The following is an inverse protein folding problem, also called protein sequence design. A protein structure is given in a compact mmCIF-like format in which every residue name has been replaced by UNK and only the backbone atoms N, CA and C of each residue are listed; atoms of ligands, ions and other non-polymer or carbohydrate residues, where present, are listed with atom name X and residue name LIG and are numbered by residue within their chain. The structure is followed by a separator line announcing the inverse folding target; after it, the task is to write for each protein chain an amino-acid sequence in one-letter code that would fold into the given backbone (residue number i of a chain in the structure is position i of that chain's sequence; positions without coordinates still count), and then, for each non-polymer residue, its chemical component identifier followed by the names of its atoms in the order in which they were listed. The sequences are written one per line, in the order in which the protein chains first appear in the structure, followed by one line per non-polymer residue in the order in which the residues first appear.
data_IF_396246260899
#
_entry.id   IF_396246260899
#
_cell.length_a   1.000
_cell.length_b   1.000
_cell.length_c   1.000
_cell.angle_alpha   90.00
_cell.angle_beta   90.00
_cell.angle_gamma   90.00
#
_symmetry.space_group_name_H-M   'P 1'
#
loop_
_entity.id
_entity.type
_entity.pdbx_description
1 polymer ?
#
# COMPACT_ATOMS: atom_id res chain seq x y z
N UNK A 1 31.90 -19.63 13.68
CA UNK A 1 31.13 -18.84 12.57
C UNK A 1 29.85 -18.55 13.25
N UNK A 2 29.31 -17.56 13.50
CA UNK A 2 27.83 -17.05 14.03
C UNK A 2 27.23 -17.03 12.61
N UNK A 3 25.94 -17.94 12.61
CA UNK A 3 25.05 -17.82 11.33
C UNK A 3 23.93 -16.58 11.87
N UNK A 4 24.78 -15.42 10.88
CA UNK A 4 23.34 -14.58 10.99
C UNK A 4 22.52 -15.17 10.40
N UNK A 5 21.50 -15.48 11.00
CA UNK A 5 19.82 -15.63 10.83
C UNK A 5 19.55 -14.47 10.61
N UNK A 6 19.46 -14.29 9.08
CA UNK A 6 18.88 -13.24 8.29
C UNK A 6 17.37 -13.50 8.29
N UNK A 7 16.39 -13.00 9.11
CA UNK A 7 15.60 -12.66 8.68
C UNK A 7 15.05 -12.10 7.45
N UNK A 8 15.22 -12.62 6.16
CA UNK A 8 15.09 -11.62 5.10
C UNK A 8 13.51 -11.63 5.18
N UNK A 9 13.38 -10.77 5.51
CA UNK A 9 11.59 -10.30 5.89
C UNK A 9 10.61 -9.76 4.27
N UNK A 10 9.97 -10.18 4.04
CA UNK A 10 9.54 -9.47 2.72
C UNK A 10 9.57 -7.85 2.63
N UNK A 11 9.71 -7.04 1.79
CA UNK A 11 9.86 -5.65 1.72
C UNK A 11 8.92 -5.28 0.85
N UNK A 12 7.92 -4.49 1.24
CA UNK A 12 6.68 -3.96 0.44
C UNK A 12 6.96 -2.73 0.37
N UNK A 13 6.96 -1.71 -1.21
CA UNK A 13 7.32 -0.84 -1.46
C UNK A 13 5.70 -0.52 -1.75
N UNK A 14 5.16 0.87 -1.57
CA UNK A 14 4.03 1.19 -2.31
C UNK A 14 4.34 2.92 -2.50
N UNK A 15 3.42 2.89 -3.53
CA UNK A 15 3.78 4.42 -4.34
C UNK A 15 2.69 4.92 -5.34
N UNK A 16 2.30 6.36 -4.80
CA UNK A 16 1.26 6.74 -5.75
C UNK A 16 1.71 8.07 -6.61
N UNK A 17 1.35 7.92 -7.80
CA UNK A 17 2.17 9.11 -8.73
C UNK A 17 1.07 9.72 -9.47
N UNK A 18 1.03 10.97 -9.50
CA UNK A 18 0.31 12.19 -10.47
C UNK A 18 1.28 12.61 -11.80
N UNK A 19 1.10 12.44 -12.86
CA UNK A 19 1.49 13.60 -13.95
C UNK A 19 0.01 13.57 -14.60
N UNK A 20 0.00 15.07 -14.53
CA UNK A 20 -1.02 15.94 -15.60
C UNK A 20 -2.43 15.00 -15.18
N UNK A 21 -3.19 14.50 -16.32
CA UNK A 21 -4.50 13.87 -16.03
C UNK A 21 -4.41 12.81 -15.52
N UNK A 22 -3.17 12.11 -15.52
CA UNK A 22 -3.18 10.37 -15.16
C UNK A 22 -2.89 10.19 -13.65
N UNK A 23 -3.24 9.53 -12.84
CA UNK A 23 -2.73 9.38 -11.11
C UNK A 23 -2.55 7.40 -11.39
N UNK A 24 -1.39 7.61 -11.03
CA UNK A 24 -1.32 6.20 -10.63
C UNK A 24 -1.08 5.47 -9.60
N UNK A 25 -1.36 4.33 -9.20
CA UNK A 25 -1.23 3.30 -7.91
C UNK A 25 -0.04 2.42 -8.16
N UNK A 26 0.81 1.96 -7.12
CA UNK A 26 1.94 0.48 -7.50
C UNK A 26 2.09 0.29 -6.31
N UNK A 27 2.24 -1.28 -5.80
CA UNK A 27 3.38 -1.61 -5.37
C UNK A 27 4.03 -2.71 -5.57
N UNK A 28 5.27 -3.05 -5.01
CA UNK A 28 6.24 -3.94 -5.28
C UNK A 28 6.41 -4.46 -4.35
N UNK A 29 6.76 -5.56 -3.80
CA UNK A 29 7.36 -7.18 -2.87
C UNK A 29 8.75 -7.68 -3.31
N UNK A 30 9.71 -7.10 -2.41
CA UNK A 30 10.99 -7.31 -2.69
C UNK A 30 11.59 -8.73 -1.73
N UNK A 31 11.90 -9.36 -1.85
CA UNK A 31 12.88 -10.44 -1.22
C UNK A 31 14.21 -10.86 -1.62
N UNK A 32 15.20 -10.95 -0.67
CA UNK A 32 16.39 -11.34 -1.50
C UNK A 32 16.87 -10.56 -2.38
N UNK A 33 16.60 -9.30 -1.95
CA UNK A 33 17.11 -8.41 -3.53
C UNK A 33 16.54 -7.99 -4.79
N UNK A 34 15.30 -8.87 -4.86
CA UNK A 34 14.58 -9.67 -5.97
C UNK A 34 13.11 -9.23 -5.56
N UNK A 35 13.16 -8.80 -6.50
CA UNK A 35 11.14 -8.34 -7.01
C UNK A 35 10.45 -9.75 -7.16
N UNK A 36 9.82 -10.17 -5.85
CA UNK A 36 8.93 -11.15 -5.83
C UNK A 36 7.43 -10.96 -6.24
N UNK A 37 7.05 -9.92 -5.95
CA UNK A 37 5.27 -9.36 -6.70
C UNK A 37 5.42 -8.20 -6.96
N UNK A 38 4.62 -7.71 -7.78
CA UNK A 38 4.01 -6.03 -8.37
C UNK A 38 2.70 -6.40 -8.24
N UNK A 39 2.17 -5.24 -8.31
CA UNK A 39 0.56 -4.63 -8.52
C UNK A 39 0.86 -3.19 -8.95
N UNK A 40 -0.19 -3.10 -10.19
CA UNK A 40 -0.46 -1.62 -10.44
C UNK A 40 -1.42 -1.14 -10.56
N UNK A 41 -2.58 -0.14 -10.51
CA UNK A 41 -3.80 0.60 -11.27
C UNK A 41 -3.42 2.03 -11.31
N UNK A 42 -4.11 2.43 -12.57
CA UNK A 42 -4.67 3.50 -13.07
C UNK A 42 -5.79 4.10 -12.28
N UNK A 43 -5.52 5.31 -11.77
CA UNK A 43 -7.07 5.89 -11.07
C UNK A 43 -7.44 6.86 -12.02
N UNK A 44 -8.93 7.44 -12.03
CA UNK A 44 -9.05 8.37 -12.45
C UNK A 44 -8.18 9.92 -12.95
N UNK A 45 -8.61 10.27 -13.68
CA UNK A 45 -7.86 11.76 -13.53
C UNK A 45 -8.20 12.64 -12.87
N UNK A 46 -9.36 12.80 -11.54
CA UNK A 46 -10.07 13.38 -10.80
C UNK A 46 -9.35 12.73 -9.55
N UNK A 47 -8.69 11.94 -9.52
CA UNK A 47 -8.25 11.35 -8.40
C UNK A 47 -6.75 12.09 -7.74
N UNK A 48 -6.69 12.04 -6.29
CA UNK A 48 -5.74 12.53 -5.58
C UNK A 48 -4.30 11.26 -5.63
N UNK A 49 -2.87 12.08 -5.53
CA UNK A 49 -1.91 11.60 -5.17
C UNK A 49 -2.04 10.90 -3.73
N UNK A 50 -2.98 11.30 -3.03
CA UNK A 50 -3.22 10.61 -1.64
C UNK A 50 -4.03 9.62 -1.88
N UNK A 51 -5.09 9.44 -2.90
CA UNK A 51 -5.97 8.16 -3.15
C UNK A 51 -5.42 7.01 -3.64
N UNK A 52 -4.01 7.27 -4.59
CA UNK A 52 -3.42 6.30 -4.88
C UNK A 52 -2.66 6.06 -4.47
N UNK A 53 -1.99 6.63 -3.24
CA UNK A 53 -0.87 5.75 -2.48
C UNK A 53 -1.94 4.73 -1.44
N UNK A 54 -3.11 5.50 -1.00
CA UNK A 54 -3.65 4.82 0.19
C UNK A 54 -4.32 3.11 -0.60
N UNK A 55 -4.51 3.42 -2.26
CA UNK A 55 -4.79 2.33 -2.81
C UNK A 55 -3.61 1.43 -2.97
N UNK A 56 -2.51 1.56 -3.18
CA UNK A 56 -1.38 0.73 -3.11
C UNK A 56 -1.33 0.06 -1.64
N UNK A 57 -1.39 0.60 -0.60
CA UNK A 57 -1.19 0.61 1.09
C UNK A 57 -1.82 -0.75 0.64
N UNK A 58 -3.51 -0.34 0.73
CA UNK A 58 -4.70 -1.77 0.52
C UNK A 58 -4.38 -2.96 -0.06
N UNK A 59 -3.98 -2.87 -1.24
CA UNK A 59 -3.05 -3.74 -2.39
C UNK A 59 -1.96 -4.31 -1.64
N UNK A 60 -1.08 -4.00 -0.83
CA UNK A 60 0.33 -4.31 -0.24
C UNK A 60 -0.05 -4.67 1.43
N UNK A 61 -1.16 -4.09 1.56
CA UNK A 61 -1.61 -5.18 2.60
C UNK A 61 -2.52 -6.25 2.73
N UNK A 62 -3.41 -6.18 1.69
CA UNK A 62 -3.75 -7.46 1.32
C UNK A 62 -3.30 -8.33 0.83
N UNK A 63 -2.27 -8.08 0.32
CA UNK A 63 -1.33 -9.37 -0.30
C UNK A 63 -0.38 -9.65 0.99
N UNK A 64 0.51 -8.75 1.85
CA UNK A 64 0.82 -9.42 2.82
C UNK A 64 0.40 -10.37 3.84
N UNK A 65 -1.21 -10.16 3.68
CA UNK A 65 -2.06 -10.88 4.81
C UNK A 65 -2.22 -12.28 4.03
N UNK A 66 -2.00 -12.30 2.94
CA UNK A 66 -1.79 -13.94 2.16
C UNK A 66 -0.41 -14.25 2.45
N UNK A 67 0.43 -13.49 2.35
CA UNK A 67 2.08 -13.78 2.78
C UNK A 67 2.71 -14.76 4.07
N UNK A 68 3.47 -16.00 3.87
CA UNK A 68 2.88 -16.73 5.34
C UNK A 68 4.23 -16.32 6.12
N UNK A 69 5.28 -15.45 5.75
CA UNK A 69 6.40 -14.86 6.01
C UNK A 69 6.11 -13.34 6.41
N UNK A 70 6.84 -13.33 7.52
CA UNK A 70 7.41 -11.57 7.89
C UNK A 70 7.27 -10.55 6.93
N UNK A 71 6.31 -9.94 7.02
CA UNK A 71 6.48 -8.35 5.64
C UNK A 71 6.53 -6.90 6.26
N UNK A 72 7.67 -6.30 5.84
CA UNK A 72 7.66 -4.97 6.19
C UNK A 72 7.16 -4.42 5.54
N UNK A 73 5.96 -3.39 5.33
CA UNK A 73 5.30 -2.20 4.49
C UNK A 73 6.04 -0.99 4.59
N UNK A 74 6.77 -0.28 3.64
CA UNK A 74 7.14 0.82 3.39
C UNK A 74 6.10 1.53 2.57
N UNK A 75 5.94 3.06 3.08
CA UNK A 75 6.07 4.45 2.63
C UNK A 75 6.10 5.30 2.67
N UNK A 76 6.41 6.45 1.52
CA UNK A 76 7.10 7.79 1.03
C UNK A 76 6.22 8.86 2.25
N UNK A 77 5.13 8.83 2.47
CA UNK A 77 4.21 9.46 2.65
C UNK A 77 3.90 9.64 4.46
N UNK A 78 4.14 10.60 5.22
CA UNK A 78 3.40 11.06 6.72
C UNK A 78 1.85 10.86 6.78
N UNK A 79 1.14 11.36 5.60
CA UNK A 79 -0.20 11.58 5.71
C UNK A 79 -0.77 10.21 5.58
N UNK A 80 -0.64 8.98 4.78
CA UNK A 80 -0.50 7.77 4.65
C UNK A 80 -0.35 6.77 6.07
N UNK A 81 0.35 7.40 6.27
CA UNK A 81 0.47 6.71 8.16
C UNK A 81 -0.67 7.46 8.99
N UNK A 82 -0.96 8.85 9.46
CA UNK A 82 -1.91 9.68 9.63
C UNK A 82 -2.96 8.95 9.47
N UNK A 83 -3.48 8.84 8.32
CA UNK A 83 -4.23 8.31 7.56
C UNK A 83 -4.77 6.69 8.44
N UNK A 84 -4.02 6.11 8.45
CA UNK A 84 -3.67 4.70 9.21
C UNK A 84 -4.07 4.63 10.56
N UNK A 85 -3.45 5.38 11.22
CA UNK A 85 -3.77 6.09 12.42
C UNK A 85 -5.22 6.01 12.74
N UNK A 86 -5.55 7.10 12.11
CA UNK A 86 -6.73 7.08 12.09
C UNK A 86 -7.91 6.57 11.91
N UNK A 87 -7.38 5.41 10.85
CA UNK A 87 -8.34 4.48 10.59
C UNK A 87 -8.59 3.49 12.15
N UNK A 88 -7.30 3.22 12.18
CA UNK A 88 -7.57 1.70 13.46
C UNK A 88 -7.77 2.68 14.58
N UNK A 89 -8.14 4.23 14.62
CA UNK A 89 -8.64 4.54 15.94
C UNK A 89 -10.19 4.50 15.53
N UNK A 90 -11.03 4.57 14.26
CA UNK A 90 -12.12 4.83 13.75
C UNK A 90 -12.94 3.16 13.95
N UNK A 91 -14.08 3.16 14.31
CA UNK A 91 -14.25 1.95 14.44
C UNK A 91 -15.12 1.01 12.84
N UNK A 92 -15.04 -0.20 12.95
CA UNK A 92 -15.67 -0.89 11.59
C UNK A 92 -15.89 -0.52 10.48
N UNK A 93 -17.46 0.24 10.95
CA UNK A 93 -18.38 0.67 9.88
C UNK A 93 -17.54 1.99 9.08
N UNK A 94 -17.03 2.86 9.81
CA UNK A 94 -16.49 4.04 9.33
C UNK A 94 -14.99 3.88 8.61
N UNK A 95 -14.65 2.54 8.78
CA UNK A 95 -13.41 1.90 8.14
C UNK A 95 -13.97 1.64 6.55
N UNK A 96 -15.02 1.01 6.36
CA UNK A 96 -15.67 0.37 5.49
C UNK A 96 -16.33 1.59 4.70
N UNK A 97 -17.04 2.34 5.08
CA UNK A 97 -17.47 3.12 4.19
C UNK A 97 -16.08 4.10 3.71
N UNK A 98 -15.47 4.61 4.79
CA UNK A 98 -14.23 5.05 3.80
C UNK A 98 -12.93 4.62 2.96
N UNK A 99 -13.24 2.93 2.95
CA UNK A 99 -12.23 2.34 2.02
C UNK A 99 -13.41 2.59 0.76
N UNK A 100 -14.82 2.20 1.07
CA UNK A 100 -16.08 2.79 -0.09
C UNK A 100 -15.62 3.69 -0.81
N UNK A 101 -15.62 4.65 -0.49
CA UNK A 101 -15.41 5.94 -0.56
C UNK A 101 -14.52 6.10 -1.35
N UNK A 102 -13.07 5.72 -1.17
CA UNK A 102 -11.64 5.69 -2.06
C UNK A 102 -11.88 4.40 -3.60
N UNK A 103 -12.73 3.67 -3.20
CA UNK A 103 -13.24 2.68 -4.16
C UNK A 103 -14.37 3.53 -5.53
N UNK A 104 -15.12 4.00 -4.63
CA UNK A 104 -15.88 4.60 -5.14
C UNK A 104 -15.87 6.24 -5.86
N UNK A 105 -14.82 6.63 -5.48
CA UNK A 105 -14.17 8.07 -6.10
C UNK A 105 -14.12 7.27 -7.63
N UNK A 106 -13.94 6.04 -7.95
CA UNK A 106 -14.07 4.67 -9.22
C UNK A 106 -12.77 5.53 -10.24
N UNK A 107 -12.01 4.09 -10.80
CA UNK A 107 -11.64 4.30 -12.19
C UNK A 107 -12.81 4.57 -13.00
#
# INVERSE_FOLDING_TARGET
MQSTLVWNAVEVYTDGSKINDQTGSAFCAIANEAITKTWKANLRPANTVFQAEMLALKAGIEWASTANEEVNIWRDNESSLQALKSFNVKRKITQEAQLILLENARI
#
